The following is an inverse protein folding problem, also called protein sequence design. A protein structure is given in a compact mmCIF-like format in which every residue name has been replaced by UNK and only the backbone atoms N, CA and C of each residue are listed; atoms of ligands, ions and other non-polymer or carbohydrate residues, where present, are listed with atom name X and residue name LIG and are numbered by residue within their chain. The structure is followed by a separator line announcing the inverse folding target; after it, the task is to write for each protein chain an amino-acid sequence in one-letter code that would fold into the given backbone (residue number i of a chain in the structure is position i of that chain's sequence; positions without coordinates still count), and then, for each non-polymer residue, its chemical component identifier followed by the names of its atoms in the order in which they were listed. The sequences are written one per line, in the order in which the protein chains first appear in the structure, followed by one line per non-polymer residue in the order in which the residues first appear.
data_IF_983989426242
#
_entry.id   IF_983989426242
#
_cell.length_a   1.000
_cell.length_b   1.000
_cell.length_c   1.000
_cell.angle_alpha   90.00
_cell.angle_beta   90.00
_cell.angle_gamma   90.00
#
_symmetry.space_group_name_H-M   'P 1'
#
loop_
_entity.id
_entity.type
_entity.pdbx_description
1 polymer ?
#
# COMPACT_ATOMS: atom_id res chain seq x y z
N UNK A 1 12.98 -55.38 -14.32
CA UNK A 1 12.20 -54.28 -15.01
C UNK A 1 11.32 -54.87 -15.72
N UNK A 2 10.02 -54.56 -15.94
CA UNK A 2 9.22 -54.94 -16.60
C UNK A 2 8.96 -53.97 -17.88
N UNK A 3 8.98 -54.27 -19.35
CA UNK A 3 8.66 -53.14 -20.48
C UNK A 3 7.41 -52.36 -19.67
N UNK A 4 6.18 -53.06 -19.00
CA UNK A 4 5.11 -51.88 -18.76
C UNK A 4 5.67 -51.01 -17.31
N UNK A 5 6.55 -50.89 -16.77
CA UNK A 5 7.53 -50.31 -15.77
C UNK A 5 8.43 -48.51 -16.46
N UNK A 6 9.17 -49.30 -17.41
CA UNK A 6 9.56 -48.58 -18.58
C UNK A 6 9.04 -47.41 -19.38
N UNK A 7 7.59 -48.27 -19.87
CA UNK A 7 6.31 -47.21 -20.50
C UNK A 7 6.22 -45.97 -19.61
N UNK A 8 5.42 -46.90 -18.45
CA UNK A 8 5.32 -46.15 -17.24
C UNK A 8 5.68 -44.73 -17.04
N UNK A 9 7.29 -45.25 -16.57
CA UNK A 9 8.11 -43.70 -16.56
C UNK A 9 8.29 -43.02 -17.76
N UNK A 10 8.28 -43.77 -19.18
CA UNK A 10 7.93 -42.69 -20.03
C UNK A 10 7.09 -41.72 -20.23
N UNK A 11 5.71 -42.12 -19.68
CA UNK A 11 4.60 -41.33 -19.95
C UNK A 11 4.46 -40.23 -18.28
N UNK A 12 4.78 -40.73 -17.39
CA UNK A 12 5.30 -40.19 -16.52
C UNK A 12 6.25 -38.75 -16.52
N UNK A 13 7.33 -38.88 -17.23
CA UNK A 13 8.47 -37.89 -18.04
C UNK A 13 7.78 -36.92 -18.89
N UNK A 14 6.96 -37.69 -19.57
CA UNK A 14 5.99 -36.89 -20.63
C UNK A 14 5.51 -35.69 -20.23
N UNK A 15 4.63 -36.33 -19.10
CA UNK A 15 3.41 -35.59 -18.52
C UNK A 15 4.22 -34.15 -17.60
N UNK A 16 5.37 -34.22 -16.90
CA UNK A 16 6.29 -33.76 -16.33
C UNK A 16 6.67 -32.45 -16.73
N UNK A 17 7.35 -32.97 -18.11
CA UNK A 17 7.74 -31.61 -19.08
C UNK A 17 7.16 -30.58 -19.07
N UNK A 18 6.16 -30.87 -19.17
CA UNK A 18 4.79 -29.07 -19.33
C UNK A 18 4.96 -28.17 -18.31
N UNK A 19 5.59 -28.66 -17.37
CA UNK A 19 5.10 -28.35 -15.27
C UNK A 19 6.19 -27.64 -15.44
N UNK A 20 7.38 -28.46 -15.81
CA UNK A 20 9.01 -28.10 -15.46
C UNK A 20 8.85 -26.96 -16.54
N UNK A 21 8.42 -27.15 -17.50
CA UNK A 21 8.51 -25.65 -19.02
C UNK A 21 8.05 -24.12 -17.88
N UNK A 22 6.24 -24.63 -18.18
CA UNK A 22 5.90 -23.67 -17.15
C UNK A 22 6.34 -22.87 -15.53
N UNK A 23 7.38 -23.56 -14.95
CA UNK A 23 7.73 -23.46 -13.58
C UNK A 23 8.76 -22.71 -13.89
N UNK A 24 10.00 -22.89 -15.34
CA UNK A 24 11.26 -22.13 -15.59
C UNK A 24 10.26 -20.83 -16.24
N UNK A 25 9.37 -20.60 -17.01
CA UNK A 25 9.07 -19.42 -17.94
C UNK A 25 8.88 -18.71 -16.35
N UNK A 26 7.55 -18.85 -15.48
CA UNK A 26 7.10 -18.42 -14.47
C UNK A 26 7.41 -17.74 -13.21
N UNK A 27 9.01 -18.64 -12.86
CA UNK A 27 10.57 -18.34 -12.38
C UNK A 27 10.64 -16.93 -13.00
N UNK A 28 10.49 -16.56 -14.17
CA UNK A 28 10.84 -15.44 -14.94
C UNK A 28 10.09 -14.23 -15.01
N UNK A 29 9.02 -14.81 -14.68
CA UNK A 29 7.93 -13.58 -14.50
C UNK A 29 7.29 -13.61 -13.00
N UNK A 30 8.08 -13.48 -12.36
CA UNK A 30 7.91 -12.74 -10.74
C UNK A 30 7.73 -11.45 -10.95
N UNK A 31 6.37 -11.72 -11.02
CA UNK A 31 5.79 -9.82 -10.45
C UNK A 31 6.46 -9.67 -9.15
N UNK A 32 7.47 -8.74 -9.37
CA UNK A 32 7.30 -8.26 -8.02
C UNK A 32 6.06 -6.94 -7.30
N UNK A 33 6.06 -8.21 -6.26
CA UNK A 33 4.83 -7.21 -5.14
C UNK A 33 5.81 -6.29 -4.17
N UNK A 34 5.90 -5.18 -5.07
CA UNK A 34 6.65 -3.76 -4.04
C UNK A 34 6.13 -3.85 -2.91
N UNK A 35 6.82 -4.70 -1.95
CA UNK A 35 6.28 -4.27 -0.90
C UNK A 35 6.24 -2.99 -0.41
N UNK A 36 6.92 -2.03 -0.88
CA UNK A 36 6.50 -0.24 -1.01
C UNK A 36 5.15 -0.50 -1.14
N UNK A 37 4.05 -0.67 -0.32
CA UNK A 37 2.96 0.65 -0.45
C UNK A 37 3.48 1.85 0.17
N UNK A 38 3.50 2.48 -0.85
CA UNK A 38 3.76 3.85 -1.04
C UNK A 38 2.52 4.75 0.11
N UNK A 39 3.25 4.51 1.14
CA UNK A 39 3.29 5.42 2.69
C UNK A 39 2.77 6.62 2.41
N UNK A 40 3.15 7.53 0.96
CA UNK A 40 2.75 8.34 0.55
C UNK A 40 1.56 8.42 0.21
N UNK A 41 0.76 9.46 1.14
CA UNK A 41 -0.90 9.76 0.66
C UNK A 41 -1.04 10.08 -0.72
N UNK A 42 -2.67 9.80 -1.25
CA UNK A 42 -2.80 9.87 -2.38
C UNK A 42 -2.38 11.92 -2.99
N UNK A 43 -2.44 12.73 -3.80
CA UNK A 43 -2.97 14.17 -4.07
C UNK A 43 -4.08 14.52 -3.49
N UNK A 44 -5.20 13.18 -3.45
CA UNK A 44 -6.82 14.03 -3.08
C UNK A 44 -6.68 13.54 -1.36
N UNK A 45 -5.79 12.69 -0.80
CA UNK A 45 -6.11 12.10 0.17
C UNK A 45 -4.84 13.27 0.86
N UNK A 46 -4.01 14.36 0.70
CA UNK A 46 -3.13 15.46 1.09
C UNK A 46 -4.27 16.19 1.01
N UNK A 47 -4.50 16.60 -0.38
CA UNK A 47 -5.89 17.95 -0.43
C UNK A 47 -7.14 18.19 0.35
N UNK A 48 -7.81 16.90 0.66
CA UNK A 48 -8.83 16.30 1.67
C UNK A 48 -7.94 17.17 3.24
N UNK A 49 -6.89 16.31 4.00
CA UNK A 49 -5.94 16.59 4.84
C UNK A 49 -5.83 18.28 5.11
N UNK A 50 -5.23 18.57 4.00
CA UNK A 50 -5.46 20.15 3.90
C UNK A 50 -6.61 21.27 4.18
N UNK A 51 -7.63 20.64 3.61
CA UNK A 51 -8.73 21.48 3.93
C UNK A 51 -9.38 21.35 5.10
N UNK A 52 -9.45 19.92 5.70
CA UNK A 52 -9.40 19.69 6.92
C UNK A 52 -8.69 20.44 8.17
N UNK A 53 -7.72 21.00 7.70
CA UNK A 53 -6.37 21.62 8.44
C UNK A 53 -7.41 23.43 8.90
N UNK A 54 -7.32 23.91 7.44
CA UNK A 54 -7.52 24.92 7.44
C UNK A 54 -8.93 25.63 7.88
N UNK A 55 -10.03 23.92 7.79
CA UNK A 55 -10.91 24.41 8.68
C UNK A 55 -10.79 24.16 10.13
N UNK A 56 -10.02 23.67 10.50
CA UNK A 56 -9.86 23.62 12.23
C UNK A 56 -9.09 25.00 12.85
N UNK A 57 -8.42 25.15 11.66
CA UNK A 57 -7.43 26.67 11.84
C UNK A 57 -8.66 28.51 12.29
N UNK A 58 -9.93 27.77 11.52
CA UNK A 58 -11.04 28.94 11.19
C UNK A 58 -11.72 28.56 12.52
N UNK A 59 -12.29 27.07 12.97
CA UNK A 59 -12.99 26.91 13.74
C UNK A 59 -12.35 27.56 15.34
N UNK A 60 -10.53 27.30 15.32
CA UNK A 60 -9.85 27.38 16.24
C UNK A 60 -10.00 29.34 16.71
N UNK A 61 -10.17 29.83 15.38
CA UNK A 61 -10.17 31.19 15.53
C UNK A 61 -11.41 31.86 16.28
N UNK A 62 -12.23 31.25 15.70
CA UNK A 62 -14.13 31.15 16.59
C UNK A 62 -14.32 31.19 17.57
N UNK A 63 -13.24 30.27 18.42
CA UNK A 63 -13.73 29.39 19.74
C UNK A 63 -13.29 30.44 20.66
N UNK A 64 -14.52 30.04 21.87
CA UNK A 64 -15.39 31.31 22.78
C UNK A 64 -14.66 30.13 24.00
N UNK A 65 -14.27 28.84 24.23
CA UNK A 65 -13.88 28.21 25.17
C UNK A 65 -12.95 27.87 25.20
N UNK A 66 -12.00 28.17 26.08
CA UNK A 66 -10.86 27.38 26.73
C UNK A 66 -10.84 26.00 26.48
N UNK A 67 -11.74 25.57 26.88
CA UNK A 67 -12.00 23.56 26.75
C UNK A 67 -12.10 23.17 25.33
N UNK A 68 -12.67 23.96 24.52
CA UNK A 68 -13.07 23.86 22.83
C UNK A 68 -11.31 24.21 22.19
N UNK A 69 -10.75 25.13 22.85
CA UNK A 69 -9.46 25.52 22.33
C UNK A 69 -8.40 24.44 22.48
N UNK A 70 -8.85 23.96 24.00
CA UNK A 70 -7.76 22.13 23.82
C UNK A 70 -8.03 21.24 23.26
N UNK A 71 -9.15 21.22 22.64
CA UNK A 71 -9.49 20.12 21.54
C UNK A 71 -8.87 20.19 20.46
N UNK A 72 -9.61 21.46 19.88
CA UNK A 72 -8.81 22.31 18.47
C UNK A 72 -6.68 21.37 19.02
N UNK A 73 -6.09 21.95 19.84
CA UNK A 73 -4.91 21.75 19.56
C UNK A 73 -4.54 20.44 19.70
N UNK A 74 -5.53 19.46 20.38
CA UNK A 74 -5.17 17.99 19.56
C UNK A 74 -5.51 17.36 18.74
N UNK A 75 -6.47 17.60 18.11
CA UNK A 75 -6.76 17.89 16.69
C UNK A 75 -5.92 18.24 15.63
N UNK A 76 -5.79 19.51 15.80
CA UNK A 76 -4.30 20.01 15.10
C UNK A 76 -2.92 19.65 15.04
N UNK A 77 -2.79 18.59 16.53
CA UNK A 77 -1.27 18.03 16.18
C UNK A 77 -1.78 16.65 15.57
N UNK A 78 -3.17 16.00 15.92
CA UNK A 78 -3.41 14.71 15.26
C UNK A 78 -3.21 14.88 13.88
N UNK A 79 -3.56 15.90 13.32
CA UNK A 79 -4.05 16.09 11.59
C UNK A 79 -2.22 16.53 11.37
N UNK A 80 -1.85 17.40 12.06
CA UNK A 80 -0.19 17.67 11.49
C UNK A 80 0.47 16.17 11.36
N UNK A 81 0.32 15.51 12.52
CA UNK A 81 0.66 13.97 12.27
C UNK A 81 0.83 13.30 11.42
N UNK A 82 -0.66 13.13 10.90
CA UNK A 82 -0.46 12.48 9.52
C UNK A 82 -0.21 12.77 8.16
N UNK A 83 -0.29 14.37 8.43
CA UNK A 83 0.38 14.94 7.42
C UNK A 83 1.58 14.74 7.27
N UNK A 84 2.33 14.35 8.00
CA UNK A 84 3.87 14.41 7.82
C UNK A 84 3.89 12.28 7.74
N UNK A 85 3.28 11.64 7.98
CA UNK A 85 2.70 9.99 8.05
C UNK A 85 2.84 9.89 6.33
N UNK A 86 2.00 10.47 5.98
CA UNK A 86 1.59 10.43 4.74
C UNK A 86 2.92 11.63 3.73
N UNK A 87 3.38 12.05 3.88
CA UNK A 87 4.09 12.50 3.25
C UNK A 87 3.86 13.81 1.92
N UNK A 88 2.97 14.47 2.96
CA UNK A 88 1.91 15.11 1.87
C UNK A 88 2.80 16.50 1.50
N UNK A 89 3.97 16.77 2.06
CA UNK A 89 4.74 18.10 1.79
C UNK A 89 5.50 17.48 0.51
N UNK A 90 5.73 16.43 -0.05
CA UNK A 90 6.01 15.47 -1.20
C UNK A 90 5.29 15.85 -2.50
N UNK A 91 3.92 15.40 -1.99
CA UNK A 91 3.01 15.45 -2.62
C UNK A 91 1.95 16.62 -3.55
N UNK A 92 2.14 17.16 -2.95
CA UNK A 92 1.27 18.61 -3.31
C UNK A 92 2.35 19.71 -3.63
N UNK A 93 3.97 19.26 -3.78
CA UNK A 93 4.90 20.21 -4.59
C UNK A 93 4.19 20.52 -5.71
#
# INVERSE_FOLDING_TARGET
MHLSELVLILIAGLLLWPEAQDWRTNHDDLVQLSDRVPINGTMWQCGVLKSRMADIEELMATATRVKDRRTFDEVSHHLLKQWREKACDMTLQ
#
